data_IF_886303112167
#
_entry.id   IF_886303112167
#
_cell.length_a   1.000
_cell.length_b   1.000
_cell.length_c   1.000
_cell.angle_alpha   90.00
_cell.angle_beta   90.00
_cell.angle_gamma   90.00
#
_symmetry.space_group_name_H-M   'P 1'
#
loop_
_entity.id
_entity.type
_entity.pdbx_description
1 polymer ?
#
# COMPACT_ATOMS: atom_id res chain seq x y z
N UNK A 1 25.42 0.86 9.76
CA UNK A 1 25.01 2.20 10.20
C UNK A 1 23.64 1.77 9.65
N UNK A 2 23.37 2.59 10.79
CA UNK A 2 21.24 2.16 10.82
C UNK A 2 20.99 3.20 9.49
N UNK A 3 19.79 3.09 8.32
CA UNK A 3 19.20 3.42 7.50
C UNK A 3 18.04 3.93 7.49
N UNK A 4 17.68 5.13 7.48
CA UNK A 4 16.51 5.47 7.30
C UNK A 4 15.72 5.47 6.39
N UNK A 5 14.37 5.09 6.15
CA UNK A 5 13.01 4.98 5.19
C UNK A 5 12.17 5.55 5.77
N UNK A 6 11.62 6.11 4.89
CA UNK A 6 10.74 7.30 4.71
C UNK A 6 9.51 6.77 3.95
N UNK A 7 8.32 6.35 5.02
CA UNK A 7 7.19 5.77 4.28
C UNK A 7 6.14 6.25 3.79
N UNK A 8 5.28 6.54 3.14
CA UNK A 8 4.21 7.24 2.95
C UNK A 8 2.95 6.39 3.76
N UNK A 9 2.18 7.43 4.70
CA UNK A 9 1.36 7.34 5.10
C UNK A 9 0.70 5.65 6.16
N UNK A 10 2.01 5.28 6.99
CA UNK A 10 2.16 4.25 6.97
C UNK A 10 1.04 3.09 7.56
N UNK A 11 -0.06 3.74 8.27
CA UNK A 11 -1.02 3.07 8.50
C UNK A 11 -1.93 2.44 7.22
N UNK A 12 -1.72 2.84 6.24
CA UNK A 12 -2.81 2.56 4.53
C UNK A 12 -1.81 1.50 3.62
N UNK A 13 -0.58 1.03 4.57
CA UNK A 13 0.17 -0.20 4.28
C UNK A 13 -0.43 -1.61 4.26
N UNK A 14 -0.93 -2.53 3.62
CA UNK A 14 -1.33 -3.91 4.06
C UNK A 14 -0.28 -5.23 3.29
N UNK A 15 -0.19 -6.09 3.56
CA UNK A 15 0.57 -7.26 3.17
C UNK A 15 0.16 -8.45 2.50
N UNK A 16 0.71 -8.72 1.16
CA UNK A 16 0.17 -10.20 0.76
C UNK A 16 1.51 -11.04 -0.14
N UNK A 17 1.07 -11.84 -0.35
CA UNK A 17 2.14 -13.34 -0.82
C UNK A 17 2.38 -12.70 -2.39
N UNK A 18 3.93 -13.65 -3.40
CA UNK A 18 3.81 -13.25 -4.54
C UNK A 18 2.36 -13.96 -5.50
N UNK A 19 2.15 -15.28 -4.92
CA UNK A 19 1.19 -15.99 -4.85
C UNK A 19 -0.31 -15.11 -5.39
N UNK A 20 -0.69 -14.19 -4.70
CA UNK A 20 -1.58 -13.14 -4.79
C UNK A 20 -1.35 -12.19 -5.81
N UNK A 21 0.28 -11.53 -5.60
CA UNK A 21 0.19 -10.84 -6.69
C UNK A 21 0.32 -10.65 -7.90
N UNK A 22 0.66 -11.69 -8.36
CA UNK A 22 0.59 -12.19 -9.68
C UNK A 22 0.05 -12.15 -10.69
N UNK A 23 -1.29 -11.77 -10.04
CA UNK A 23 -2.64 -11.86 -11.12
C UNK A 23 -2.81 -10.25 -11.44
N UNK A 24 -2.06 -9.72 -10.67
CA UNK A 24 -2.09 -8.29 -11.27
C UNK A 24 -0.85 -7.54 -11.85
N UNK A 25 0.35 -8.39 -11.95
CA UNK A 25 1.15 -8.29 -12.71
C UNK A 25 1.92 -9.36 -13.79
N UNK A 26 1.07 -10.03 -14.61
CA UNK A 26 0.63 -11.48 -15.06
C UNK A 26 2.02 -11.66 -15.91
N UNK A 27 2.84 -10.41 -16.79
CA UNK A 27 3.96 -9.98 -17.83
C UNK A 27 4.87 -9.14 -17.57
N UNK A 28 5.44 -9.17 -18.14
CA UNK A 28 7.08 -7.80 -18.21
C UNK A 28 6.43 -6.44 -18.50
N UNK A 29 5.96 -5.69 -18.08
CA UNK A 29 5.65 -4.06 -17.84
C UNK A 29 5.86 -3.82 -19.32
N UNK A 30 7.44 -4.28 -19.54
CA UNK A 30 8.00 -3.88 -20.67
C UNK A 30 8.02 -4.16 -21.84
N UNK A 31 7.66 -5.60 -21.89
CA UNK A 31 7.18 -6.56 -23.20
C UNK A 31 5.45 -5.53 -23.64
N UNK A 32 4.74 -5.77 -22.30
CA UNK A 32 3.04 -5.05 -22.43
C UNK A 32 3.32 -3.35 -23.04
N UNK A 33 4.45 -2.54 -22.54
CA UNK A 33 4.00 -1.04 -22.77
C UNK A 33 5.51 -1.10 -24.31
N UNK A 34 6.28 -1.99 -24.97
CA UNK A 34 7.03 -2.34 -26.05
C UNK A 34 7.93 -2.01 -26.49
N UNK A 35 8.65 -0.90 -24.34
CA UNK A 35 9.53 -0.61 -24.90
C UNK A 35 10.61 -0.86 -23.35
N UNK A 36 11.92 -1.05 -23.01
CA UNK A 36 12.00 -1.06 -22.01
C UNK A 36 12.32 -0.06 -21.42
N UNK A 37 11.62 0.94 -20.16
CA UNK A 37 11.75 1.83 -20.02
C UNK A 37 12.90 2.44 -18.96
N UNK A 38 13.90 1.61 -18.20
CA UNK A 38 15.16 1.75 -17.99
C UNK A 38 16.47 0.75 -17.92
N UNK A 39 17.11 1.17 -18.82
CA UNK A 39 17.92 0.40 -19.76
C UNK A 39 18.96 0.06 -19.18
N UNK A 40 19.48 -0.08 -16.80
CA UNK A 40 20.01 -0.76 -16.32
C UNK A 40 19.11 -1.53 -15.50
N UNK A 41 18.01 -1.71 -15.58
CA UNK A 41 16.79 -2.95 -14.91
C UNK A 41 17.22 -3.63 -15.18
N UNK A 42 18.20 -4.79 -15.89
CA UNK A 42 18.32 -6.07 -15.70
C UNK A 42 19.77 -6.19 -15.14
N UNK A 43 20.49 -4.88 -14.78
CA UNK A 43 21.76 -4.96 -14.01
C UNK A 43 21.18 -4.67 -12.44
N UNK A 44 20.08 -4.54 -11.53
CA UNK A 44 19.91 -4.09 -10.55
C UNK A 44 19.48 -5.73 -9.86
N UNK A 45 20.28 -5.47 -8.48
CA UNK A 45 19.99 -6.31 -7.50
C UNK A 45 18.20 -6.61 -6.76
N UNK A 46 17.62 -7.26 -8.24
CA UNK A 46 16.18 -7.13 -7.38
C UNK A 46 15.91 -8.21 -6.23
N UNK A 47 17.22 -9.06 -5.86
CA UNK A 47 16.94 -9.95 -4.60
C UNK A 47 17.07 -9.40 -3.36
N UNK A 48 18.56 -8.00 -3.46
CA UNK A 48 18.58 -7.29 -2.34
C UNK A 48 17.14 -5.89 -2.53
N UNK A 49 17.11 -5.66 -2.95
CA UNK A 49 15.69 -5.03 -3.42
C UNK A 49 14.62 -5.33 -2.74
N UNK A 50 14.32 -6.39 -3.15
CA UNK A 50 12.92 -7.08 -2.47
C UNK A 50 13.33 -7.60 -0.66
N UNK A 51 14.58 -7.97 -0.52
CA UNK A 51 15.05 -8.33 0.93
C UNK A 51 14.71 -6.79 1.60
N UNK A 52 14.96 -5.58 1.57
CA UNK A 52 15.28 -4.33 1.98
C UNK A 52 13.44 -4.21 2.35
N UNK A 53 12.93 -4.21 0.84
CA UNK A 53 11.27 -3.90 1.16
C UNK A 53 10.42 -5.02 2.29
N UNK A 54 11.08 -6.32 2.42
CA UNK A 54 10.49 -6.78 2.95
C UNK A 54 10.58 -7.14 4.74
N UNK A 55 11.81 -6.06 4.91
CA UNK A 55 12.37 -5.31 6.27
C UNK A 55 11.43 -4.29 6.71
N UNK A 56 11.29 -3.43 5.53
CA UNK A 56 10.14 -2.27 6.02
C UNK A 56 8.92 -3.06 6.62
N UNK A 57 8.12 -3.31 5.68
CA UNK A 57 7.49 -4.39 5.82
C UNK A 57 7.24 -4.92 6.80
N UNK A 58 7.88 -5.65 7.93
CA UNK A 58 8.01 -6.51 8.70
C UNK A 58 8.39 -5.13 10.21
N UNK A 59 9.09 -4.30 9.63
CA UNK A 59 9.20 -3.18 10.72
C UNK A 59 7.56 -2.34 10.86
N UNK A 60 6.95 -2.09 9.51
CA UNK A 60 5.98 -1.09 9.54
C UNK A 60 4.86 -2.39 10.35
N UNK A 61 4.76 -3.50 10.20
CA UNK A 61 4.43 -4.58 11.30
C UNK A 61 4.34 -4.65 12.27
N UNK A 62 5.39 -4.41 12.74
CA UNK A 62 5.96 -4.86 13.91
C UNK A 62 5.58 -3.17 14.66
N UNK A 63 4.86 -2.63 14.04
CA UNK A 63 4.65 -1.03 14.83
C UNK A 63 6.19 -0.25 15.15
N UNK A 64 7.23 -0.63 14.77
CA UNK A 64 8.47 0.15 15.15
C UNK A 64 8.93 1.17 14.22
N UNK A 65 8.22 1.84 14.06
CA UNK A 65 8.75 3.12 13.50
C UNK A 65 8.33 4.48 14.06
N UNK A 66 8.74 5.84 13.96
CA UNK A 66 8.15 6.84 13.99
C UNK A 66 7.87 7.69 13.20
N UNK A 67 7.13 8.97 13.80
CA UNK A 67 6.51 9.44 12.67
C UNK A 67 7.64 10.50 12.30
N UNK A 68 7.75 11.07 11.20
CA UNK A 68 9.00 11.82 10.66
C UNK A 68 7.98 13.41 11.41
N UNK A 69 9.08 14.58 11.99
CA UNK A 69 9.09 15.46 12.43
C UNK A 69 8.39 16.52 11.66
N UNK A 70 9.10 16.33 10.38
CA UNK A 70 8.50 17.16 9.22
C UNK A 70 7.78 17.03 8.05
N UNK A 71 7.25 15.89 8.12
CA UNK A 71 5.85 15.25 7.24
C UNK A 71 5.10 14.54 7.84
N UNK A 72 4.02 15.13 8.59
CA UNK A 72 2.95 14.79 9.34
C UNK A 72 2.66 13.40 8.58
N UNK A 73 2.40 12.87 7.59
CA UNK A 73 1.78 12.07 6.82
C UNK A 73 2.90 10.92 6.93
N UNK A 74 4.19 11.23 7.43
CA UNK A 74 5.39 9.64 6.92
C UNK A 74 5.81 9.05 8.24
N UNK A 75 6.02 7.60 8.44
CA UNK A 75 6.59 6.87 9.19
C UNK A 75 8.20 7.15 8.56
N UNK A 76 9.00 7.17 9.41
CA UNK A 76 10.54 7.07 9.32
C UNK A 76 10.75 5.47 10.08
N UNK A 77 11.35 4.20 9.15
CA UNK A 77 11.54 3.12 9.65
C UNK A 77 12.80 2.60 9.38
N UNK A 78 13.35 2.24 10.56
CA UNK A 78 14.98 2.30 11.01
C UNK A 78 15.31 0.87 10.75
N UNK A 79 16.22 0.49 9.43
CA UNK A 79 16.93 -0.83 9.04
C UNK A 79 18.34 -0.76 9.72
N UNK A 80 18.61 -1.56 10.47
CA UNK A 80 19.85 -2.16 10.97
C UNK A 80 21.21 -1.85 9.98
N UNK A 81 20.90 -1.85 8.55
CA UNK A 81 21.71 -1.43 7.11
C UNK A 81 20.57 -2.14 6.37
N UNK A 82 21.21 -1.91 5.08
CA UNK A 82 20.48 -2.45 4.19
C UNK A 82 21.25 -3.94 3.80
N UNK A 83 20.34 -4.51 3.54
CA UNK A 83 20.86 -5.95 2.93
C UNK A 83 22.02 -5.83 1.64
N UNK A 84 23.25 -6.00 2.31
CA UNK A 84 24.35 -5.77 1.33
C UNK A 84 24.62 -4.25 0.59
N UNK A 85 25.57 -4.47 -0.04
CA UNK A 85 25.63 -3.14 -0.26
C UNK A 85 25.13 -2.10 -1.76
N UNK A 86 24.01 -1.52 -1.09
CA UNK A 86 23.14 -1.33 -2.63
C UNK A 86 23.79 -0.04 -3.01
N UNK A 87 23.73 0.35 -5.05
CA UNK A 87 24.23 0.85 -5.45
C UNK A 87 22.95 2.62 -5.04
N UNK A 88 23.15 3.36 -5.39
CA UNK A 88 22.15 4.95 -4.98
C UNK A 88 20.56 4.31 -6.24
N UNK A 89 20.65 3.57 -7.54
CA UNK A 89 19.68 3.50 -8.00
C UNK A 89 18.76 2.10 -7.07
N UNK A 90 19.81 1.60 -6.58
CA UNK A 90 18.72 0.45 -5.62
C UNK A 90 18.23 1.36 -4.49
N UNK A 91 18.81 2.07 -4.02
CA UNK A 91 18.32 2.66 -2.87
C UNK A 91 16.85 3.46 -3.38
N UNK A 92 17.53 4.15 -4.44
CA UNK A 92 16.55 5.18 -5.02
C UNK A 92 14.86 4.38 -5.20
N UNK A 93 15.33 2.98 -6.01
CA UNK A 93 14.15 2.12 -5.93
C UNK A 93 13.37 1.72 -4.82
N UNK A 94 14.48 1.64 -3.47
CA UNK A 94 13.72 1.22 -2.54
C UNK A 94 13.30 2.53 -1.71
N UNK A 95 13.35 3.55 -1.65
CA UNK A 95 12.65 4.80 -1.89
C UNK A 95 11.54 4.97 -2.15
N UNK A 96 11.20 4.68 -3.70
CA UNK A 96 10.22 4.85 -4.34
C UNK A 96 9.33 3.99 -4.32
N UNK A 97 9.88 2.63 -3.33
CA UNK A 97 8.63 1.36 -3.20
C UNK A 97 7.59 2.10 -2.26
N UNK A 98 8.15 3.31 -1.32
CA UNK A 98 7.39 3.59 -0.19
C UNK A 98 7.36 5.70 0.11
N UNK A 99 7.33 5.53 -1.18
CA UNK A 99 6.99 7.28 -1.56
C UNK A 99 5.54 7.54 -2.88
N UNK A 100 4.77 8.47 -1.86
CA UNK A 100 3.58 8.55 -2.11
C UNK A 100 2.92 8.41 -3.53
N UNK A 101 4.22 9.04 -4.31
CA UNK A 101 3.92 9.38 -6.08
C UNK A 101 4.33 8.06 -6.90
N UNK A 102 4.73 7.08 -5.92
CA UNK A 102 5.68 6.08 -6.65
C UNK A 102 5.53 4.80 -6.17
N UNK A 103 4.72 4.67 -4.91
CA UNK A 103 4.58 3.23 -4.50
C UNK A 103 4.09 2.10 -5.40
N UNK A 104 4.11 1.27 -4.51
CA UNK A 104 3.06 0.00 -5.26
C UNK A 104 1.84 0.02 -4.63
N UNK A 105 0.81 0.39 -5.22
CA UNK A 105 -0.38 0.83 -5.10
C UNK A 105 -1.63 0.03 -5.56
N UNK A 106 -2.11 -0.54 -4.69
CA UNK A 106 -3.55 -1.21 -5.39
C UNK A 106 -4.61 -1.29 -3.86
N UNK A 107 -5.25 -1.84 -4.20
CA UNK A 107 -6.22 -2.61 -3.24
C UNK A 107 -6.59 -3.52 -2.94
N UNK A 108 -6.92 -4.70 -2.11
CA UNK A 108 -6.88 -6.07 -2.63
C UNK A 108 -8.40 -6.47 -3.36
N UNK A 109 -9.30 -5.82 -2.86
CA UNK A 109 -10.66 -5.88 -3.67
C UNK A 109 -10.30 -5.56 -5.37
N UNK A 110 -9.69 -4.79 -5.99
CA UNK A 110 -10.13 -3.89 -6.86
C UNK A 110 -8.43 -4.22 -7.93
N UNK A 111 -8.96 -4.00 -8.99
CA UNK A 111 -8.00 -3.94 -10.32
C UNK A 111 -8.27 -2.66 -11.29
N UNK A 112 -7.32 -1.73 -11.49
CA UNK A 112 -5.84 -2.27 -11.52
C UNK A 112 -4.95 -1.82 -10.76
N UNK A 113 -3.68 -2.22 -10.74
CA UNK A 113 -2.61 -1.62 -10.22
C UNK A 113 -2.79 -0.30 -10.56
N UNK A 114 -2.23 0.56 -9.42
CA UNK A 114 -2.12 2.24 -9.90
C UNK A 114 -0.37 2.36 -10.36
N UNK A 115 0.22 2.34 -9.66
CA UNK A 115 1.64 2.46 -9.70
C UNK A 115 2.33 1.31 -9.27
N UNK A 116 4.15 1.51 -9.44
CA UNK A 116 4.75 0.21 -9.35
C UNK A 116 5.12 -0.91 -9.71
N UNK A 117 4.32 -0.84 -10.82
CA UNK A 117 4.12 -2.24 -11.89
C UNK A 117 5.73 -2.81 -12.20
N UNK A 118 6.36 -1.89 -12.46
CA UNK A 118 8.16 -2.54 -12.75
C UNK A 118 8.66 -2.79 -11.47
N UNK A 119 8.43 -2.30 -10.48
CA UNK A 119 9.62 -2.21 -9.72
C UNK A 119 8.77 -3.91 -8.64
N UNK A 120 7.51 -3.72 -8.89
CA UNK A 120 6.95 -5.00 -8.33
C UNK A 120 6.97 -6.16 -9.33
N UNK A 121 7.35 -5.99 -10.45
CA UNK A 121 7.85 -7.03 -11.61
C UNK A 121 9.09 -7.84 -11.03
N UNK A 122 10.03 -6.51 -11.04
CA UNK A 122 11.56 -7.37 -11.01
C UNK A 122 11.93 -7.59 -9.56
N UNK A 123 11.13 -7.39 -8.74
CA UNK A 123 10.97 -8.04 -7.10
C UNK A 123 10.51 -8.53 -6.61
N UNK A 124 9.18 -9.34 -7.87
CA UNK A 124 8.34 -10.34 -7.16
C UNK A 124 8.97 -12.00 -7.16
N UNK A 125 9.51 -12.44 -8.34
CA UNK A 125 10.66 -13.54 -8.48
C UNK A 125 11.02 -13.65 -6.78
N UNK A 126 11.66 -12.44 -6.01
CA UNK A 126 12.74 -12.68 -5.05
C UNK A 126 11.96 -12.97 -3.79
N UNK A 127 10.94 -12.62 -3.43
CA UNK A 127 10.11 -12.40 -2.64
C UNK A 127 10.06 -13.66 -1.62
N UNK A 128 10.20 -14.99 -2.26
CA UNK A 128 10.01 -15.84 -1.90
C UNK A 128 8.55 -16.08 -1.46
N UNK A 129 9.03 -17.07 0.11
CA UNK A 129 7.49 -16.61 1.25
C UNK A 129 7.17 -15.38 1.90
N UNK A 130 8.35 -14.47 1.65
CA UNK A 130 8.31 -13.15 2.50
C UNK A 130 6.45 -12.18 2.37
N UNK A 131 6.21 -12.01 3.14
CA UNK A 131 5.28 -11.09 2.89
C UNK A 131 5.60 -9.45 1.76
N UNK A 132 4.99 -9.11 0.97
CA UNK A 132 4.96 -7.97 0.09
C UNK A 132 4.13 -6.57 0.66
N UNK A 133 4.64 -5.34 1.35
CA UNK A 133 4.24 -4.58 1.54
C UNK A 133 3.34 -3.82 0.29
N UNK A 134 2.43 -3.48 0.37
CA UNK A 134 1.44 -2.59 -0.62
C UNK A 134 0.87 -1.73 -0.21
N UNK A 135 0.61 -0.30 -0.71
CA UNK A 135 -0.12 0.83 -0.05
C UNK A 135 -1.89 0.17 -1.38
N UNK A 136 -2.50 0.25 -0.14
CA UNK A 136 -3.76 0.76 -0.48
C UNK A 136 -3.98 1.76 -1.25
N UNK A 137 -5.20 2.00 -2.03
CA UNK A 137 -5.30 3.53 -3.03
C UNK A 137 -6.42 3.84 -2.37
N UNK A 138 -7.21 3.37 -1.92
CA UNK A 138 -8.77 3.83 -1.24
C UNK A 138 -8.42 4.75 -0.42
N UNK A 139 -7.68 4.07 0.84
CA UNK A 139 -7.61 5.06 2.03
C UNK A 139 -6.68 6.86 1.59
N UNK A 140 -5.97 6.55 0.69
CA UNK A 140 -5.72 8.11 0.13
C UNK A 140 -6.69 8.63 -0.12
N UNK A 141 -7.66 8.46 -0.35
CA UNK A 141 -8.94 9.51 -1.03
C UNK A 141 -9.88 9.52 0.47
N UNK A 142 -9.27 9.13 1.71
CA UNK A 142 -9.97 9.15 3.17
C UNK A 142 -9.61 10.58 3.71
N UNK A 143 -9.97 11.48 2.98
CA UNK A 143 -9.50 13.00 3.67
C UNK A 143 -10.67 13.70 2.92
N UNK A 144 -10.48 15.25 4.06
CA UNK A 144 -11.40 16.21 3.62
C UNK A 144 -11.90 16.68 2.37
N UNK A 145 -10.59 17.12 1.73
CA UNK A 145 -10.66 17.53 0.39
C UNK A 145 -11.85 16.39 -0.57
N UNK A 146 -11.83 14.94 -0.43
CA UNK A 146 -12.39 14.09 -0.91
C UNK A 146 -13.29 13.87 -0.73
N UNK A 147 -13.81 13.85 0.48
CA UNK A 147 -15.11 13.62 1.06
C UNK A 147 -16.09 14.84 0.80
N UNK A 148 -15.17 16.20 0.41
CA UNK A 148 -16.34 17.09 0.18
C UNK A 148 -17.08 16.98 -1.64
N UNK A 149 -16.06 16.30 -2.63
CA UNK A 149 -16.35 16.03 -3.63
C UNK A 149 -17.74 14.96 -4.01
N UNK A 150 -16.90 13.37 -2.95
CA UNK A 150 -17.97 12.45 -3.01
C UNK A 150 -19.21 12.67 -2.31
N UNK A 151 -19.56 14.20 -1.18
CA UNK A 151 -20.71 14.41 -0.34
C UNK A 151 -20.55 13.21 0.99
N UNK A 152 -21.58 13.15 1.55
CA UNK A 152 -22.58 12.49 2.50
C UNK A 152 -22.08 11.06 2.38
N UNK A 153 -22.55 10.43 0.88
CA UNK A 153 -22.37 8.87 0.51
C UNK A 153 -20.72 8.70 0.98
N UNK A 154 -19.54 9.34 1.19
CA UNK A 154 -18.27 8.35 0.83
C UNK A 154 -18.22 7.54 2.24
N UNK A 155 -18.75 7.84 3.29
CA UNK A 155 -18.49 6.43 4.21
C UNK A 155 -18.78 5.47 3.70
N UNK A 156 -19.97 5.33 2.91
CA UNK A 156 -20.93 4.11 2.32
C UNK A 156 -19.93 3.49 1.42
N UNK A 157 -18.61 4.02 0.73
CA UNK A 157 -17.52 3.72 0.05
C UNK A 157 -16.52 2.90 0.31
N UNK A 158 -16.52 2.88 1.88
CA UNK A 158 -15.22 2.05 2.56
C UNK A 158 -15.86 0.82 3.51
N UNK A 159 -17.83 1.38 3.49
CA UNK A 159 -18.17 0.54 3.94
C UNK A 159 -18.10 -1.38 3.24
N UNK A 160 -18.20 -0.69 1.85
CA UNK A 160 -18.35 -2.10 0.62
C UNK A 160 -16.66 -2.37 0.52
N UNK A 161 -15.69 -1.86 0.51
CA UNK A 161 -14.49 -1.88 0.12
C UNK A 161 -14.43 -3.35 1.64
N UNK A 162 -15.16 -2.89 2.67
CA UNK A 162 -14.68 -3.78 3.77
C UNK A 162 -15.14 -4.69 3.96
N UNK A 163 -16.60 -5.05 2.62
CA UNK A 163 -17.11 -6.15 2.57
C UNK A 163 -16.61 -6.89 1.54
N UNK A 164 -15.80 -6.28 0.62
CA UNK A 164 -15.10 -7.23 -0.26
C UNK A 164 -13.90 -7.63 0.22
N UNK A 165 -12.97 -6.72 1.10
CA UNK A 165 -12.01 -7.23 1.72
C UNK A 165 -12.21 -8.78 2.61
N UNK A 166 -13.61 -8.45 3.20
CA UNK A 166 -13.84 -9.74 4.49
C UNK A 166 -14.47 -10.46 3.65
N UNK A 167 -14.65 -10.53 2.42
CA UNK A 167 -14.82 -11.31 1.19
C UNK A 167 -13.79 -12.23 0.95
N UNK A 168 -12.40 -11.60 0.69
CA UNK A 168 -11.06 -12.32 0.51
C UNK A 168 -10.84 -13.73 1.51
N UNK A 169 -10.77 -14.95 0.88
CA UNK A 169 -10.42 -15.89 2.07
C UNK A 169 -8.77 -16.10 2.60
N UNK A 170 -8.27 -15.24 1.57
CA UNK A 170 -6.58 -14.64 1.43
C UNK A 170 -6.16 -13.88 2.36
N UNK A 171 -6.79 -12.70 2.56
CA UNK A 171 -6.28 -11.81 3.19
C UNK A 171 -6.62 -11.79 4.86
N UNK A 172 -5.17 -12.00 5.60
CA UNK A 172 -4.99 -12.40 6.70
C UNK A 172 -5.14 -11.13 7.14
N UNK A 173 -5.87 -11.44 8.14
CA UNK A 173 -6.42 -10.30 9.50
C UNK A 173 -5.46 -10.35 10.91
N UNK A 174 -4.92 -11.54 10.71
CA UNK A 174 -3.98 -11.73 12.10
C UNK A 174 -2.48 -10.84 11.85
N UNK A 175 -2.66 -10.07 10.46
CA UNK A 175 -0.77 -10.11 10.34
C UNK A 175 -1.13 -8.41 10.86
N UNK A 176 -0.37 -8.05 11.30
CA UNK A 176 -0.42 -6.88 12.06
C UNK A 176 -0.92 -5.24 11.30
N UNK A 177 0.19 -5.09 10.07
CA UNK A 177 -0.15 -4.42 9.29
C UNK A 177 -1.63 -4.12 8.66
N UNK A 178 -1.77 -5.96 7.93
CA UNK A 178 -3.42 -6.12 7.48
C UNK A 178 -4.58 -5.10 8.53
N UNK A 179 -4.51 -5.64 9.94
CA UNK A 179 -5.44 -5.54 11.10
C UNK A 179 -5.23 -3.97 11.07
N UNK A 180 -4.30 -2.98 10.85
CA UNK A 180 -3.88 -1.81 10.71
C UNK A 180 -4.81 -1.01 9.71
N UNK A 181 -4.48 -1.34 8.36
CA UNK A 181 -5.53 -1.13 7.61
C UNK A 181 -6.36 -1.25 7.59
N UNK A 182 -7.08 -2.65 8.12
CA UNK A 182 -8.27 -2.92 7.89
C UNK A 182 -9.46 -1.69 8.72
N UNK A 183 -8.49 -1.71 9.89
CA UNK A 183 -9.02 -0.62 11.21
C UNK A 183 -8.97 1.17 10.57
N UNK A 184 -8.31 1.37 9.57
CA UNK A 184 -7.99 2.80 8.98
C UNK A 184 -9.34 2.64 8.25
N UNK A 185 -9.66 1.19 7.27
CA UNK A 185 -10.84 1.32 6.40
C UNK A 185 -12.20 1.43 7.59
N UNK A 186 -12.39 0.67 8.72
CA UNK A 186 -13.70 0.88 9.53
C UNK A 186 -13.61 2.54 10.02
N UNK A 187 -12.62 3.23 10.18
CA UNK A 187 -12.69 4.58 10.34
C UNK A 187 -13.38 5.61 9.55
N UNK A 188 -12.88 5.05 8.23
CA UNK A 188 -13.32 5.63 7.16
C UNK A 188 -14.72 5.24 7.18
N UNK A 189 -15.03 4.33 6.97
CA UNK A 189 -16.88 3.72 7.41
C UNK A 189 -17.66 4.35 8.23
N UNK A 190 -16.78 4.61 9.27
CA UNK A 190 -17.76 5.89 10.16
C UNK A 190 -17.95 6.99 9.91
N UNK A 191 -17.38 7.44 9.11
CA UNK A 191 -17.33 9.07 8.50
C UNK A 191 -16.28 9.59 8.89
N UNK A 192 -15.29 8.96 9.90
CA UNK A 192 -14.27 9.86 10.52
C UNK A 192 -12.98 9.59 9.72
N UNK A 193 -11.95 10.35 9.21
CA UNK A 193 -10.57 10.31 8.27
C UNK A 193 -9.50 9.58 9.26
N UNK A 194 -9.22 8.10 8.95
CA UNK A 194 -8.41 7.53 9.75
C UNK A 194 -6.97 8.78 9.54
N UNK A 195 -6.45 8.36 10.71
CA UNK A 195 -5.06 9.01 11.19
C UNK A 195 -4.02 8.00 10.38
N UNK A 196 -3.16 8.80 9.06
CA UNK A 196 -2.13 8.15 8.32
C UNK A 196 -0.84 7.18 9.50
N UNK A 197 -0.97 8.34 10.65
CA UNK A 197 0.46 7.64 11.23
C UNK A 197 -0.06 7.60 12.75
N UNK A 198 -1.00 7.93 13.09
CA UNK A 198 -1.67 7.30 14.92
C UNK A 198 -1.91 6.45 14.57
N UNK A 199 -1.73 4.96 15.58
CA UNK A 199 -2.18 4.11 15.83
C UNK A 199 -3.81 4.32 16.30
N UNK A 200 -4.46 3.20 16.08
CA UNK A 200 -5.89 3.13 16.60
C UNK A 200 -6.35 2.69 17.53
N UNK A 201 -6.78 3.66 18.57
CA UNK A 201 -7.24 3.54 19.97
C UNK A 201 -8.58 2.95 19.83
N UNK A 202 -8.48 1.88 20.49
CA UNK A 202 -9.49 0.77 20.58
C UNK A 202 -10.43 1.16 21.24
N UNK A 203 -11.79 1.93 20.75
CA UNK A 203 -13.19 2.45 21.35
C UNK A 203 -13.83 3.28 20.64
N UNK A 204 -15.47 2.07 20.41
CA UNK A 204 -16.41 3.12 19.96
C UNK A 204 -16.49 2.89 18.60
N UNK A 205 -17.53 1.33 18.38
CA UNK A 205 -17.94 1.26 17.07
C UNK A 205 -19.20 1.36 17.73
N UNK A 206 -20.52 2.25 16.92
CA UNK A 206 -21.20 2.70 17.11
C UNK A 206 -22.12 2.19 15.34
N UNK A 207 -22.67 0.60 15.47
CA UNK A 207 -23.07 0.23 14.19
C UNK A 207 -24.63 0.76 13.78
N UNK A 208 -24.28 1.27 12.48
CA UNK A 208 -25.87 1.09 11.64
C UNK A 208 -25.68 0.57 10.42
N UNK A 209 -26.12 -0.38 10.11
CA UNK A 209 -26.26 -1.18 8.70
C UNK A 209 -27.14 -0.50 8.18
N UNK A 210 -26.88 -0.10 6.96
CA UNK A 210 -27.97 0.10 5.80
C UNK A 210 -27.72 -0.41 4.26
N UNK A 211 -28.49 -0.77 3.64
CA UNK A 211 -28.33 -1.33 2.51
C UNK A 211 -28.30 -0.64 0.95
N UNK A 212 -27.58 -1.23 0.38
CA UNK A 212 -27.88 -1.37 -1.06
C UNK A 212 -27.03 -0.89 -2.30
N UNK A 213 -25.83 -0.93 -2.82
CA UNK A 213 -25.54 -0.96 -4.26
C UNK A 213 -26.22 0.49 -5.40
N UNK A 214 -25.11 1.00 -5.79
CA UNK A 214 -25.23 1.54 -7.19
C UNK A 214 -23.87 1.99 -7.31
N UNK A 215 -23.40 2.09 -8.47
CA UNK A 215 -22.58 3.26 -9.48
C UNK A 215 -20.55 2.59 -9.51
N UNK A 216 -20.78 2.11 -11.07
CA UNK A 216 -19.22 1.48 -10.69
C UNK A 216 -19.19 2.81 -12.33
N UNK A 217 -19.92 4.23 -12.76
CA UNK A 217 -19.75 4.59 -13.30
C UNK A 217 -18.75 6.31 -13.58
N UNK A 218 -18.61 6.61 -12.12
CA UNK A 218 -17.86 7.73 -12.05
C UNK A 218 -16.08 7.98 -11.99
N UNK A 219 -15.40 6.82 -11.74
CA UNK A 219 -14.28 6.65 -11.91
C UNK A 219 -13.63 7.20 -13.23
N UNK A 220 -13.71 6.82 -14.40
CA UNK A 220 -13.76 7.05 -16.00
C UNK A 220 -13.46 8.16 -16.59
N UNK A 221 -14.19 9.38 -15.28
CA UNK A 221 -14.17 10.87 -16.13
C UNK A 221 -13.17 11.88 -15.76
N UNK A 222 -12.00 11.42 -14.85
CA UNK A 222 -11.09 12.42 -14.32
C UNK A 222 -9.88 11.83 -14.73
N UNK A 223 -9.93 11.45 -16.25
CA UNK A 223 -8.75 11.02 -17.14
C UNK A 223 -8.80 11.10 -18.32
N UNK A 224 -10.13 11.96 -18.93
CA UNK A 224 -9.95 12.78 -20.28
C UNK A 224 -9.49 14.19 -20.23
#
# INVERSE_FOLDING_TARGET
MTTLISVATPRFWWRTTAEHVRQWVPEDPDIEDGAQRHSDRDEQRWNLIAAAVTQVGDVLAAGSWSVDPELDDRGLVALPGYPGDLTQTEQDIISAWFRSSEAVEFDPWFEPLTNGRHRLWGTMSHFGAASIPIRGSALCHANAADAEVLGDGWPGLYANDIEELDALDWFDTRDPLNASFRASLVTAASGAFPSPVDPVTPGLQTSSRSKRQWWWSRRRAVSA
#
